data_IF_387771266510
#
_entry.id   IF_387771266510
#
_cell.length_a   1.000
_cell.length_b   1.000
_cell.length_c   1.000
_cell.angle_alpha   90.00
_cell.angle_beta   90.00
_cell.angle_gamma   90.00
#
_symmetry.space_group_name_H-M   'P 1'
#
loop_
_entity.id
_entity.type
_entity.pdbx_description
1 polymer ?
#
# COMPACT_ATOMS: atom_id res chain seq x y z
N UNK A 1 32.59 -36.56 -21.44
CA UNK A 1 31.03 -36.58 -20.41
C UNK A 1 31.65 -35.61 -19.30
N UNK A 2 32.54 -34.84 -19.29
CA UNK A 2 32.52 -33.92 -17.92
C UNK A 2 32.40 -32.38 -18.33
N UNK A 3 31.77 -32.15 -19.44
CA UNK A 3 31.36 -30.75 -19.63
C UNK A 3 29.92 -30.19 -19.48
N UNK A 4 28.97 -31.04 -19.39
CA UNK A 4 27.78 -31.34 -19.13
C UNK A 4 26.99 -31.01 -18.10
N UNK A 5 27.65 -31.46 -16.88
CA UNK A 5 27.53 -31.04 -15.76
C UNK A 5 27.89 -29.73 -15.14
N UNK A 6 28.73 -28.55 -15.88
CA UNK A 6 28.96 -26.98 -15.24
C UNK A 6 27.35 -26.27 -15.75
N UNK A 7 26.48 -26.81 -16.55
CA UNK A 7 25.92 -25.75 -16.91
C UNK A 7 24.52 -25.83 -16.23
N UNK A 8 24.16 -26.35 -15.14
CA UNK A 8 23.18 -26.44 -14.16
C UNK A 8 23.32 -25.99 -13.20
N UNK A 9 24.32 -24.95 -12.76
CA UNK A 9 24.13 -24.59 -11.83
C UNK A 9 24.20 -22.60 -11.95
N UNK A 10 23.46 -22.44 -13.11
CA UNK A 10 23.11 -21.08 -12.39
C UNK A 10 21.94 -20.03 -12.39
N UNK A 11 20.97 -21.18 -11.98
CA UNK A 11 19.49 -20.50 -11.82
C UNK A 11 18.87 -20.37 -10.51
N UNK A 12 19.85 -20.08 -9.63
CA UNK A 12 19.29 -19.53 -8.01
C UNK A 12 18.96 -17.89 -8.06
N UNK A 13 17.63 -18.11 -9.22
CA UNK A 13 17.08 -16.59 -8.92
C UNK A 13 17.02 -16.45 -7.39
N UNK A 14 17.54 -15.23 -6.76
CA UNK A 14 17.71 -14.46 -5.86
C UNK A 14 16.33 -14.09 -5.55
N UNK A 15 15.90 -14.51 -5.09
CA UNK A 15 13.96 -14.02 -4.58
C UNK A 15 14.36 -12.91 -4.19
N UNK A 16 13.70 -11.46 -4.78
CA UNK A 16 13.66 -10.53 -3.61
C UNK A 16 12.04 -9.91 -3.54
N UNK A 17 12.39 -9.25 -2.18
CA UNK A 17 10.73 -8.92 -2.45
C UNK A 17 10.42 -7.92 -3.43
N UNK A 18 9.18 -7.81 -4.00
CA UNK A 18 8.62 -6.72 -4.82
C UNK A 18 7.39 -6.27 -4.81
N UNK A 19 7.26 -4.96 -5.22
CA UNK A 19 5.88 -4.46 -5.55
C UNK A 19 6.00 -4.04 -6.94
N UNK A 20 4.58 -4.79 -7.18
CA UNK A 20 4.34 -4.00 -8.56
C UNK A 20 2.73 -3.66 -8.44
N UNK A 21 2.47 -2.71 -9.14
CA UNK A 21 1.55 -1.94 -9.39
C UNK A 21 0.67 -2.11 -10.29
N UNK A 22 -0.21 -3.02 -9.84
CA UNK A 22 -1.45 -3.36 -10.73
C UNK A 22 -2.88 -2.41 -11.47
N UNK A 23 -2.90 -1.74 -10.65
CA UNK A 23 -4.21 -0.43 -10.95
C UNK A 23 -4.09 0.47 -10.09
N UNK A 24 -4.07 1.82 -10.65
CA UNK A 24 -3.98 3.22 -9.41
C UNK A 24 -5.03 3.98 -10.48
N UNK A 25 -5.91 4.49 -9.90
CA UNK A 25 -6.90 5.77 -10.34
C UNK A 25 -6.74 6.72 -9.55
N UNK A 26 -6.88 7.98 -9.68
CA UNK A 26 -7.12 9.14 -9.01
C UNK A 26 -8.45 9.98 -9.25
N UNK A 27 -9.25 10.21 -8.33
CA UNK A 27 -10.27 11.06 -8.96
C UNK A 27 -10.52 11.92 -7.71
N UNK A 28 -11.23 13.64 -8.79
CA UNK A 28 -11.60 14.32 -8.26
C UNK A 28 -12.79 14.39 -7.78
N UNK A 29 -13.18 14.62 -6.61
CA UNK A 29 -14.61 14.38 -5.84
C UNK A 29 -15.03 15.65 -5.93
N UNK A 30 -16.24 16.30 -5.37
CA UNK A 30 -16.73 17.26 -4.51
C UNK A 30 -15.98 17.67 -3.10
N UNK A 31 -15.58 16.47 -2.43
CA UNK A 31 -14.72 17.04 -1.15
C UNK A 31 -13.69 17.00 -1.49
N UNK A 32 -12.79 16.84 -2.36
CA UNK A 32 -11.61 16.82 -2.62
C UNK A 32 -10.84 15.45 -3.74
N UNK A 33 -9.71 14.65 -3.30
CA UNK A 33 -9.27 13.97 -3.83
C UNK A 33 -9.34 12.54 -3.63
N UNK A 34 -9.71 11.97 -4.04
CA UNK A 34 -10.16 10.38 -3.75
C UNK A 34 -8.71 9.56 -4.85
N UNK A 35 -7.91 8.35 -3.97
CA UNK A 35 -7.00 7.28 -4.61
C UNK A 35 -7.56 6.21 -4.31
N UNK A 36 -7.74 5.29 -5.23
CA UNK A 36 -7.65 4.41 -5.60
C UNK A 36 -6.47 3.13 -5.55
N UNK A 37 -6.09 2.59 -4.92
CA UNK A 37 -4.48 1.39 -5.87
C UNK A 37 -5.01 -0.21 -5.42
N UNK A 38 -4.26 -0.67 -6.33
CA UNK A 38 -3.92 -2.34 -5.83
C UNK A 38 -2.54 -2.42 -6.65
N UNK A 39 -1.66 -3.11 -5.35
CA UNK A 39 -0.46 -3.55 -5.67
C UNK A 39 -0.28 -5.53 -5.47
N UNK A 40 0.21 -5.34 -6.18
CA UNK A 40 1.28 -7.08 -5.59
C UNK A 40 2.15 -7.32 -5.15
N UNK A 41 2.22 -7.66 -3.86
CA UNK A 41 3.42 -7.69 -2.88
C UNK A 41 3.17 -8.75 -2.93
N UNK A 42 5.35 -9.45 -3.27
CA UNK A 42 5.53 -10.49 -3.37
C UNK A 42 6.86 -10.28 -1.75
N UNK A 43 6.96 -11.18 -1.35
CA UNK A 43 8.01 -11.28 0.09
C UNK A 43 8.77 -12.52 -0.64
N UNK A 44 10.32 -12.42 -0.23
CA UNK A 44 10.45 -13.90 -0.53
C UNK A 44 10.52 -14.42 0.79
N UNK A 45 10.67 -15.72 0.81
CA UNK A 45 10.62 -16.99 2.73
C UNK A 45 11.93 -16.09 3.53
N UNK A 46 13.09 -15.64 3.16
CA UNK A 46 13.62 -15.05 4.18
C UNK A 46 12.80 -13.61 5.24
N UNK A 47 11.63 -13.32 4.35
CA UNK A 47 10.94 -12.13 4.99
C UNK A 47 9.71 -13.05 5.88
N UNK A 48 9.19 -13.77 5.36
CA UNK A 48 8.26 -14.82 5.25
C UNK A 48 8.56 -15.57 6.98
N UNK A 49 9.79 -16.13 6.54
CA UNK A 49 10.39 -16.57 8.12
C UNK A 49 10.43 -15.64 9.27
N UNK A 50 10.87 -14.43 8.93
CA UNK A 50 10.96 -13.69 9.95
C UNK A 50 9.66 -12.91 10.72
N UNK A 51 8.23 -12.95 9.90
CA UNK A 51 6.66 -12.95 10.44
C UNK A 51 6.92 -14.25 11.27
N UNK A 52 6.87 -15.40 10.79
CA UNK A 52 7.34 -16.61 11.09
C UNK A 52 7.27 -16.58 12.93
N UNK A 53 8.56 -15.87 12.76
CA UNK A 53 9.27 -15.71 14.13
C UNK A 53 8.61 -14.71 14.95
N UNK A 54 7.71 -13.74 14.70
CA UNK A 54 7.28 -12.89 15.19
C UNK A 54 7.74 -11.54 15.16
N UNK A 55 8.47 -11.19 13.91
CA UNK A 55 9.10 -10.07 13.71
C UNK A 55 7.77 -9.28 13.19
N UNK A 56 7.31 -8.59 13.38
CA UNK A 56 6.69 -7.53 12.68
C UNK A 56 7.34 -6.58 11.76
N UNK A 57 6.33 -6.65 10.52
CA UNK A 57 6.53 -5.92 8.74
C UNK A 57 6.00 -4.21 9.09
N UNK A 58 6.75 -3.07 8.88
CA UNK A 58 5.90 -2.20 8.33
C UNK A 58 5.59 -1.48 7.14
N UNK A 59 4.83 -1.76 6.67
CA UNK A 59 4.43 -0.97 5.01
C UNK A 59 3.66 0.35 5.22
N UNK A 60 4.35 1.19 4.52
CA UNK A 60 3.77 2.86 4.50
C UNK A 60 3.57 3.31 2.79
N UNK A 61 2.29 3.73 2.85
CA UNK A 61 1.71 3.70 1.98
C UNK A 61 1.47 5.46 1.82
N UNK A 62 1.96 6.32 1.13
CA UNK A 62 2.37 7.76 1.27
C UNK A 62 1.45 8.35 -0.05
N UNK A 63 1.14 9.93 0.20
CA UNK A 63 0.72 10.69 -1.47
C UNK A 63 1.25 11.67 -1.01
N UNK A 64 1.22 12.66 -1.97
CA UNK A 64 1.70 13.93 -1.66
C UNK A 64 0.77 14.20 -3.01
N UNK A 65 0.08 15.39 -3.10
CA UNK A 65 -0.30 16.58 -4.32
C UNK A 65 0.33 17.52 -4.54
N UNK A 66 0.89 17.69 -5.42
CA UNK A 66 2.08 18.91 -5.81
C UNK A 66 1.54 19.64 -7.19
N UNK A 67 1.49 20.89 -6.57
CA UNK A 67 1.54 21.47 -8.09
C UNK A 67 2.50 21.75 -8.92
N UNK A 68 2.77 21.70 -9.91
CA UNK A 68 4.20 22.07 -11.29
C UNK A 68 4.20 23.30 -11.10
N UNK A 69 5.38 23.64 -10.88
CA UNK A 69 5.75 25.35 -11.22
C UNK A 69 7.08 25.01 -12.11
N UNK A 70 7.00 25.57 -13.22
CA UNK A 70 8.38 25.87 -14.27
C UNK A 70 9.46 26.42 -13.43
N UNK A 71 10.02 26.81 -12.78
CA UNK A 71 10.79 28.18 -12.39
C UNK A 71 11.30 27.99 -10.84
N UNK A 72 10.36 27.28 -10.21
CA UNK A 72 10.76 26.35 -8.51
C UNK A 72 10.22 24.83 -8.27
N UNK A 73 10.65 24.83 -7.20
CA UNK A 73 10.50 23.07 -6.94
C UNK A 73 8.89 23.04 -6.65
N UNK A 74 8.23 21.74 -7.32
CA UNK A 74 6.67 21.96 -6.99
C UNK A 74 6.47 22.51 -5.42
N UNK A 75 4.46 22.86 -5.45
CA UNK A 75 4.61 23.28 -4.38
C UNK A 75 3.19 21.93 -3.87
N UNK A 76 3.80 21.82 -2.75
CA UNK A 76 3.30 20.62 -2.13
C UNK A 76 2.14 21.26 -1.38
N UNK A 77 0.47 20.54 -1.92
CA UNK A 77 -1.00 21.24 -1.09
C UNK A 77 -1.36 20.48 -0.83
N UNK A 78 -0.98 19.05 -1.13
CA UNK A 78 -1.61 17.78 0.14
C UNK A 78 -0.53 17.02 0.63
N UNK A 79 -0.58 16.35 1.79
CA UNK A 79 0.06 15.04 2.22
C UNK A 79 -0.65 13.67 2.97
N UNK A 80 -0.65 12.82 2.78
CA UNK A 80 -1.27 11.55 3.42
C UNK A 80 -0.86 10.20 3.58
N UNK A 81 -0.57 10.11 4.99
CA UNK A 81 -0.02 8.62 4.80
C UNK A 81 -0.36 8.11 5.70
N UNK A 82 -0.39 6.37 5.54
CA UNK A 82 -0.95 5.32 6.52
C UNK A 82 0.35 4.08 6.64
N UNK A 83 0.38 4.06 7.79
CA UNK A 83 0.94 2.75 8.36
C UNK A 83 0.40 1.64 8.36
N UNK A 84 0.56 0.50 7.84
CA UNK A 84 0.01 -0.86 8.10
C UNK A 84 1.47 -1.84 8.87
N UNK A 85 1.29 -2.13 10.08
CA UNK A 85 1.81 -3.14 11.06
C UNK A 85 1.09 -4.47 10.68
N UNK A 86 1.95 -5.70 9.86
CA UNK A 86 2.03 -6.96 9.74
C UNK A 86 2.64 -7.64 10.76
N UNK A 87 1.85 -8.91 11.53
CA UNK A 87 2.57 -9.55 12.64
C UNK A 87 2.06 -10.85 12.67
N UNK A 88 2.27 -11.91 12.76
CA UNK A 88 1.83 -13.22 12.82
C UNK A 88 1.83 -13.62 14.39
N UNK A 89 0.78 -13.75 14.48
CA UNK A 89 0.22 -14.42 16.24
C UNK A 89 0.07 -16.06 16.34
N UNK A 90 1.55 -16.53 16.85
CA UNK A 90 1.71 -18.07 17.02
C UNK A 90 0.27 -18.62 17.33
N UNK A 91 -0.30 -17.90 18.89
CA UNK A 91 -1.15 -18.53 19.60
C UNK A 91 -2.46 -18.76 19.13
N UNK A 92 -3.12 -17.86 18.11
CA UNK A 92 -3.86 -18.14 17.07
C UNK A 92 -3.76 -18.50 15.38
N UNK A 93 -2.79 -18.46 15.25
CA UNK A 93 -2.42 -18.87 14.21
C UNK A 93 -2.66 -17.86 12.90
N UNK A 94 -2.81 -16.52 13.37
CA UNK A 94 -3.56 -15.93 12.81
C UNK A 94 -2.79 -14.73 12.40
N UNK A 95 -2.67 -13.75 11.05
CA UNK A 95 -2.11 -12.51 10.86
C UNK A 95 -2.51 -11.57 11.05
N UNK A 96 -2.15 -10.59 11.95
CA UNK A 96 -2.58 -8.91 11.94
C UNK A 96 -2.22 -7.92 11.38
N UNK A 97 -2.88 -7.56 10.57
CA UNK A 97 -2.95 -6.37 10.01
C UNK A 97 -3.42 -4.90 11.11
N UNK A 98 -2.39 -4.14 11.77
CA UNK A 98 -3.18 -2.94 12.30
C UNK A 98 -3.09 -1.56 11.23
N UNK A 99 -3.79 -0.89 11.46
CA UNK A 99 -3.74 0.59 10.38
C UNK A 99 -3.47 1.89 11.22
N UNK A 100 -2.45 2.64 11.22
CA UNK A 100 -2.37 3.99 11.72
C UNK A 100 -2.11 5.01 10.68
N UNK A 101 -2.58 6.18 11.13
CA UNK A 101 -2.33 7.27 10.34
C UNK A 101 -1.14 8.32 10.51
N UNK A 102 -0.76 8.52 9.63
CA UNK A 102 0.80 9.21 9.16
C UNK A 102 1.32 7.94 8.96
N UNK A 103 2.86 8.45 8.72
CA UNK A 103 4.17 7.89 8.09
C UNK A 103 5.20 8.47 9.08
N UNK A 104 6.15 6.94 9.47
CA UNK A 104 8.12 7.82 9.78
C UNK A 104 7.96 7.41 11.33
N UNK A 105 9.37 7.26 10.98
CA UNK A 105 9.59 7.24 12.54
C UNK A 105 9.67 8.19 12.86
N UNK A 106 8.99 8.60 14.49
CA UNK A 106 9.44 9.55 15.35
C UNK A 106 7.58 10.58 15.60
N UNK A 107 6.73 9.54 14.78
CA UNK A 107 5.45 10.09 15.42
C UNK A 107 4.82 8.86 16.14
N UNK A 108 4.63 9.26 17.30
CA UNK A 108 3.61 8.17 17.72
C UNK A 108 2.74 7.38 17.16
N UNK A 109 2.61 6.14 16.46
CA UNK A 109 1.79 5.60 15.51
C UNK A 109 0.47 4.76 16.78
N UNK A 110 -0.22 5.83 16.56
CA UNK A 110 -1.94 5.40 17.02
C UNK A 110 -2.67 4.44 16.22
N UNK A 111 -2.65 2.91 16.41
CA UNK A 111 -3.31 1.90 15.88
C UNK A 111 -4.68 2.25 16.03
N UNK A 112 -5.28 2.50 14.96
CA UNK A 112 -7.09 3.04 15.22
C UNK A 112 -7.54 1.47 14.82
N UNK A 113 -7.16 1.01 13.79
CA UNK A 113 -7.63 -0.65 13.27
C UNK A 113 -7.09 -1.69 13.21
N UNK A 114 -7.68 -2.74 13.78
CA UNK A 114 -6.60 -3.96 13.91
C UNK A 114 -8.00 -5.25 13.01
N UNK A 115 -7.02 -5.86 12.07
CA UNK A 115 -7.91 -6.76 11.34
C UNK A 115 -7.17 -8.41 11.23
N UNK A 116 -7.79 -9.36 11.81
CA UNK A 116 -6.58 -10.52 11.54
C UNK A 116 -7.35 -11.07 10.46
N UNK A 117 -6.60 -12.12 9.77
CA UNK A 117 -6.46 -12.56 8.60
C UNK A 117 -5.93 -14.32 8.38
N UNK A 118 -6.64 -15.40 7.84
CA UNK A 118 -6.30 -16.55 8.20
C UNK A 118 -4.96 -16.87 7.60
N UNK A 119 -4.94 -16.50 6.05
CA UNK A 119 -3.19 -16.58 5.71
C UNK A 119 -2.68 -15.31 5.47
N UNK A 120 -1.30 -15.18 5.16
CA UNK A 120 -0.52 -13.97 4.61
C UNK A 120 -1.35 -13.69 3.77
N UNK A 121 -1.42 -14.31 2.67
CA UNK A 121 -1.99 -13.47 1.56
C UNK A 121 -2.80 -12.64 1.48
N UNK A 122 -4.09 -13.49 2.34
CA UNK A 122 -5.48 -11.92 2.67
C UNK A 122 -4.51 -11.02 3.29
N UNK A 123 -3.19 -11.19 4.20
CA UNK A 123 -3.12 -9.86 5.13
C UNK A 123 -2.77 -9.13 3.82
N UNK A 124 -1.65 -9.46 3.10
CA UNK A 124 -1.00 -8.75 1.75
C UNK A 124 -1.97 -7.61 1.53
N UNK A 125 -2.78 -8.75 1.02
CA UNK A 125 -4.08 -8.09 0.15
C UNK A 125 -4.78 -6.66 0.53
N UNK A 126 -4.96 -7.13 2.54
CA UNK A 126 -5.56 -6.09 2.88
C UNK A 126 -4.75 -4.91 3.36
N UNK A 127 -3.61 -5.18 3.15
CA UNK A 127 -2.17 -3.83 3.25
C UNK A 127 -2.19 -3.21 1.95
N UNK A 128 -2.35 -4.19 0.57
CA UNK A 128 -1.58 -3.71 -0.64
C UNK A 128 -2.77 -3.24 -1.44
N UNK A 129 -4.16 -3.17 -0.61
CA UNK A 129 -5.51 -2.64 -2.02
C UNK A 129 -5.94 -1.22 -0.40
N UNK A 130 -6.06 -0.60 -1.42
CA UNK A 130 -6.86 1.08 -1.12
C UNK A 130 -7.92 1.14 -2.05
N UNK A 131 -9.07 1.54 -1.57
CA UNK A 131 -10.47 1.83 -2.53
C UNK A 131 -10.80 3.47 -1.68
N UNK A 132 -10.71 4.64 -2.36
CA UNK A 132 -11.76 5.76 -1.96
C UNK A 132 -10.67 6.08 -1.18
N UNK A 133 -9.33 6.63 -0.97
CA UNK A 133 -8.67 6.87 0.13
C UNK A 133 -8.59 8.39 -0.04
N UNK A 134 -9.20 9.57 0.65
CA UNK A 134 -8.98 10.75 0.47
C UNK A 134 -7.43 11.18 0.95
N UNK A 135 -6.93 12.08 0.02
CA UNK A 135 -5.71 12.02 -0.31
C UNK A 135 -5.44 13.62 0.39
N UNK A 136 -6.15 14.55 -0.49
CA UNK A 136 -6.47 15.87 -0.06
C UNK A 136 -7.82 16.14 0.36
N UNK A 137 -8.34 17.49 0.74
CA UNK A 137 -9.74 18.11 1.07
C UNK A 137 -9.93 19.07 -0.46
N UNK A 138 -11.08 19.64 -0.70
CA UNK A 138 -11.55 20.47 -1.57
C UNK A 138 -10.91 21.86 -1.40
N UNK A 139 -10.81 22.14 0.23
CA UNK A 139 -10.19 22.95 0.23
C UNK A 139 -8.45 23.49 -0.44
N UNK A 140 -7.82 22.57 -0.01
CA UNK A 140 -6.80 22.52 -0.62
C UNK A 140 -6.29 22.57 -1.92
N UNK A 141 -7.27 22.21 -3.02
CA UNK A 141 -7.34 21.72 -4.28
C UNK A 141 -8.14 22.72 -4.83
N UNK A 142 -9.23 23.26 -4.49
CA UNK A 142 -9.87 23.95 -5.15
C UNK A 142 -9.62 24.76 -6.28
N UNK A 143 -9.95 25.08 -7.39
CA UNK A 143 -9.54 25.82 -8.23
C UNK A 143 -8.25 25.80 -8.83
N UNK A 144 -7.11 24.71 -8.26
CA UNK A 144 -5.99 24.85 -8.61
C UNK A 144 -5.93 23.39 -10.16
N UNK A 145 -5.58 23.48 -10.90
CA UNK A 145 -5.24 22.66 -12.80
C UNK A 145 -3.83 22.34 -12.55
N UNK A 146 -3.42 21.35 -13.18
CA UNK A 146 -2.21 20.55 -13.44
C UNK A 146 -1.59 19.82 -12.10
N UNK A 147 -2.62 19.66 -11.38
CA UNK A 147 -1.83 18.67 -10.48
C UNK A 147 -1.34 17.33 -10.62
N UNK A 148 -0.07 17.20 -9.48
CA UNK A 148 0.02 15.90 -9.49
C UNK A 148 0.19 15.11 -8.44
N UNK A 149 0.27 14.12 -8.47
CA UNK A 149 0.03 12.63 -7.52
C UNK A 149 0.97 12.43 -7.30
N UNK A 150 1.86 12.26 -6.49
CA UNK A 150 3.57 11.50 -6.44
C UNK A 150 2.52 10.35 -4.95
N UNK A 151 2.54 9.02 -5.69
CA UNK A 151 2.55 8.08 -4.78
C UNK A 151 3.54 7.12 -4.21
N UNK A 152 3.54 6.64 -3.04
CA UNK A 152 4.57 6.12 -2.63
C UNK A 152 4.52 4.66 -1.78
N UNK A 153 4.87 3.52 -2.13
CA UNK A 153 4.25 1.95 -1.33
C UNK A 153 6.14 1.43 -0.53
N UNK A 154 6.30 1.55 0.85
CA UNK A 154 7.39 0.86 0.93
C UNK A 154 7.29 0.42 2.17
N UNK A 155 8.13 -0.85 2.03
CA UNK A 155 8.29 -1.72 3.48
C UNK A 155 9.06 -0.68 4.49
N UNK A 156 8.77 -0.13 5.70
CA UNK A 156 9.94 0.47 6.48
C UNK A 156 11.15 -0.30 7.20
N UNK A 157 12.09 -0.23 7.20
CA UNK A 157 13.21 -1.20 8.04
C UNK A 157 13.24 -0.17 9.51
N UNK A 158 12.93 1.04 9.48
CA UNK A 158 13.44 1.98 10.95
C UNK A 158 12.60 1.72 11.67
N UNK A 159 11.14 1.25 11.10
CA UNK A 159 10.31 0.96 12.36
C UNK A 159 10.17 -0.90 12.83
N UNK A 160 11.61 -1.50 12.13
CA UNK A 160 11.62 -2.83 12.66
C UNK A 160 12.36 -2.36 14.33
N UNK A 161 12.05 -3.80 15.34
CA UNK A 161 12.87 -3.71 16.40
C UNK A 161 14.56 -3.68 16.30
N UNK A 162 15.13 -3.18 16.99
CA UNK A 162 16.77 -2.67 17.20
C UNK A 162 17.47 -3.97 16.20
N UNK A 163 17.56 -4.99 17.20
CA UNK A 163 18.14 -6.16 16.46
C UNK A 163 18.43 -6.25 15.04
N UNK A 164 16.81 -6.23 14.57
CA UNK A 164 17.01 -6.40 12.90
C UNK A 164 17.28 -5.03 12.17
N UNK A 165 17.46 -3.66 12.69
CA UNK A 165 18.03 -2.92 12.21
C UNK A 165 18.69 -2.87 11.50
N UNK A 166 20.20 -3.49 12.54
CA UNK A 166 21.61 -4.10 12.05
C UNK A 166 22.26 -4.94 11.54
N UNK A 167 21.60 -5.93 11.70
CA UNK A 167 21.60 -7.34 10.91
C UNK A 167 20.94 -7.23 9.69
N UNK A 168 20.35 -6.69 8.99
CA UNK A 168 19.83 -6.70 7.46
C UNK A 168 20.38 -5.73 6.95
N UNK A 169 21.28 -6.47 5.66
CA UNK A 169 21.80 -5.55 4.53
C UNK A 169 20.25 -5.55 3.63
N UNK A 170 19.02 -4.36 4.04
CA UNK A 170 17.95 -4.34 4.28
C UNK A 170 17.81 -3.69 2.44
N UNK A 171 18.93 -3.12 2.32
CA UNK A 171 18.71 -2.51 0.81
C UNK A 171 18.59 -3.53 -0.23
N UNK A 172 19.02 -4.70 -0.44
CA UNK A 172 18.75 -5.70 -1.62
C UNK A 172 17.62 -6.37 -1.30
N UNK A 173 17.22 -7.18 0.18
CA UNK A 173 16.47 -8.54 0.18
C UNK A 173 14.99 -8.13 0.53
N UNK A 174 15.19 -7.28 1.41
CA UNK A 174 13.89 -6.69 2.08
C UNK A 174 13.01 -5.42 1.24
N UNK A 175 13.52 -5.31 0.51
CA UNK A 175 13.34 -3.74 -0.07
C UNK A 175 12.09 -3.64 -1.41
N UNK A 176 11.45 -3.36 -0.56
CA UNK A 176 9.49 -2.86 -1.34
C UNK A 176 9.75 -1.63 -1.50
N UNK A 177 9.65 -1.37 -2.77
CA UNK A 177 9.79 0.23 -2.52
C UNK A 177 9.39 0.95 -4.28
N UNK A 178 8.07 1.10 -4.27
CA UNK A 178 7.28 1.00 -5.17
C UNK A 178 6.85 2.81 -5.40
N UNK A 179 7.00 3.70 -6.33
CA UNK A 179 6.76 4.83 -6.52
C UNK A 179 6.25 5.31 -7.54
N UNK A 180 5.03 5.69 -7.95
CA UNK A 180 4.40 6.26 -9.54
C UNK A 180 3.88 7.57 -8.95
N UNK A 181 4.41 9.00 -10.02
CA UNK A 181 3.78 10.15 -10.12
C UNK A 181 2.33 9.92 -11.03
N UNK A 182 0.96 10.17 -10.61
CA UNK A 182 0.33 10.47 -11.68
C UNK A 182 -0.70 11.90 -12.10
N UNK A 183 -1.19 12.21 -13.09
CA UNK A 183 -1.64 13.19 -13.30
C UNK A 183 -2.78 13.29 -12.53
N UNK A 184 -3.39 14.59 -12.13
CA UNK A 184 -4.92 14.76 -11.30
C UNK A 184 -5.70 14.95 -12.00
N UNK A 185 -7.06 14.33 -12.62
CA UNK A 185 -7.89 14.94 -13.15
C UNK A 185 -8.56 16.40 -13.30
N UNK A 186 -8.46 17.28 -14.19
CA UNK A 186 -9.03 18.76 -13.82
C UNK A 186 -10.69 18.93 -14.08
N UNK A 187 -11.41 17.49 -14.29
CA UNK A 187 -12.96 17.80 -13.71
C UNK A 187 -13.13 16.72 -12.43
N UNK A 188 -14.18 17.01 -12.64
CA UNK A 188 -15.21 16.27 -11.59
C UNK A 188 -15.15 14.97 -11.83
N UNK A 189 -14.86 13.87 -11.29
CA UNK A 189 -15.65 12.18 -11.67
C UNK A 189 -16.57 12.18 -11.39
N UNK A 190 -17.55 12.04 -12.58
CA UNK A 190 -19.26 11.40 -11.91
C UNK A 190 -19.02 10.03 -10.97
N UNK A 191 -19.91 10.19 -9.84
CA UNK A 191 -20.05 9.77 -8.40
C UNK A 191 -20.52 8.14 -9.39
N UNK A 192 -19.84 7.29 -9.71
CA UNK A 192 -20.49 5.55 -10.03
C UNK A 192 -21.68 5.52 -8.99
N UNK A 193 -22.72 5.69 -8.62
CA UNK A 193 -23.69 4.94 -8.15
C UNK A 193 -23.23 3.30 -7.68
N UNK A 194 -22.97 3.46 -6.52
CA UNK A 194 -22.90 2.09 -5.77
C UNK A 194 -23.97 1.62 -6.19
N UNK A 195 -24.00 0.33 -7.36
CA UNK A 195 -25.60 -0.29 -7.46
C UNK A 195 -25.83 -1.03 -6.10
N UNK A 196 -26.63 -0.60 -5.05
CA UNK A 196 -27.03 -1.26 -4.37
C UNK A 196 -28.61 -1.59 -4.40
N UNK A 197 -28.59 -2.29 -5.61
CA UNK A 197 -29.60 -2.96 -6.30
C UNK A 197 -30.30 -4.12 -4.79
N UNK A 198 -30.49 -3.68 -3.75
CA UNK A 198 -31.66 -4.79 -2.95
C UNK A 198 -32.11 -5.30 -3.73
N UNK A 199 -31.93 -6.57 -3.90
CA UNK A 199 -33.42 -7.28 -4.58
C UNK A 199 -34.28 -7.63 -3.16
N UNK A 200 -35.16 -6.80 -3.34
CA UNK A 200 -36.55 -6.82 -2.98
C UNK A 200 -37.40 -7.71 -3.78
N UNK A 201 -37.32 -8.62 -3.77
CA UNK A 201 -38.22 -9.84 -4.79
C UNK A 201 -39.17 -10.53 -3.62
N UNK A 202 -40.63 -9.43 -3.66
CA UNK A 202 -41.62 -9.98 -2.54
C UNK A 202 -42.18 -11.67 -3.80
N UNK A 203 -42.40 -12.28 -3.18
CA UNK A 203 -43.18 -13.42 -3.74
C UNK A 203 -44.72 -12.95 -3.90
N UNK A 204 -45.17 -12.60 -4.78
CA UNK A 204 -46.44 -12.69 -5.04
C UNK A 204 -46.94 -14.01 -5.03
N UNK A 205 -48.53 -13.93 -4.01
CA UNK A 205 -49.27 -14.79 -3.82
C UNK A 205 -50.51 -14.34 -4.68
N UNK A 206 -50.71 -15.39 -5.50
CA UNK A 206 -52.17 -15.48 -6.26
C UNK A 206 -53.11 -16.97 -5.37
N UNK A 207 -54.28 -16.67 -5.70
CA UNK A 207 -55.12 -17.44 -4.81
C UNK A 207 -55.55 -18.47 -5.10
#
# INVERSE_FOLDING_TARGET
>A
MLAVLLMWAGLLGLARASAELQEVSVQRTADGLSLSASILVDLPPSVEDALLKSVPLYFVMQTEVLRERWYWSDKRLASRARTYRLAYQPLTRQWRVSVAAGAGPGGTLQYALHQNHATLSKALAAISRVAGWDVAESAQVDGEKGLLLDFRFWLDPALLPRPFQLGVNTRNDWGVDLRRRLEVPDQLSPVSPSTDEGADAAPSRSP
#
